data_IF_842253643580
#
_entry.id   IF_842253643580
#
_cell.length_a   1.000
_cell.length_b   1.000
_cell.length_c   1.000
_cell.angle_alpha   90.00
_cell.angle_beta   90.00
_cell.angle_gamma   90.00
#
_symmetry.space_group_name_H-M   'P 1'
#
loop_
_entity.id
_entity.type
_entity.pdbx_description
1 polymer ?
#
# COMPACT_ATOMS: atom_id res chain seq x y z
N UNK A 1 -8.88 15.68 -8.41
CA UNK A 1 -8.76 16.20 -8.31
C UNK A 1 -8.36 16.55 -8.08
N UNK A 2 -8.39 16.30 -8.11
CA UNK A 2 -8.17 16.94 -8.10
C UNK A 2 -7.51 17.07 -7.88
N UNK A 3 -7.66 17.13 -7.54
CA UNK A 3 -7.52 17.69 -7.75
C UNK A 3 -6.48 18.10 -7.21
N UNK A 4 -7.23 18.46 -7.36
CA UNK A 4 -6.36 18.71 -6.79
C UNK A 4 -6.07 18.49 -6.28
N UNK A 5 -6.61 18.14 -5.71
CA UNK A 5 -6.05 18.53 -5.37
C UNK A 5 -5.19 18.56 -5.00
N UNK A 6 -6.03 18.07 -4.80
CA UNK A 6 -5.50 18.90 -4.59
C UNK A 6 -5.26 19.12 -4.00
N UNK A 7 -5.59 19.20 -4.50
CA UNK A 7 -5.29 19.76 -4.41
C UNK A 7 -4.98 20.34 -3.81
N UNK A 8 -5.62 20.17 -3.36
CA UNK A 8 -5.66 21.16 -3.69
C UNK A 8 -5.38 21.43 -2.95
N UNK A 9 -6.20 21.68 -2.67
CA UNK A 9 -6.63 22.23 -2.58
C UNK A 9 -6.62 22.77 -1.83
N UNK A 10 -6.34 23.06 -2.14
CA UNK A 10 -7.29 23.50 -1.70
C UNK A 10 -7.20 24.08 -1.29
N UNK A 11 -7.36 24.52 -0.82
CA UNK A 11 -7.61 25.30 -0.45
C UNK A 11 -7.37 25.84 0.02
N UNK A 12 -7.42 26.61 0.32
CA UNK A 12 -7.83 27.25 0.87
C UNK A 12 -8.13 27.94 1.18
N UNK A 13 -8.70 28.18 1.47
CA UNK A 13 -9.01 28.96 2.03
C UNK A 13 -9.22 29.45 3.09
N UNK A 14 -9.46 28.97 3.60
CA UNK A 14 -9.93 29.33 3.91
C UNK A 14 -9.57 29.78 5.01
N UNK A 15 -8.75 29.64 5.17
CA UNK A 15 -8.29 29.69 5.86
C UNK A 15 -8.56 29.95 6.94
N UNK A 16 -8.95 30.24 7.48
CA UNK A 16 -10.00 30.96 8.41
C UNK A 16 -10.13 29.97 9.31
N UNK A 17 -10.69 29.15 9.44
CA UNK A 17 -10.37 28.37 10.46
C UNK A 17 -9.02 27.91 11.33
N UNK A 18 -8.40 28.78 10.94
CA UNK A 18 -7.44 28.08 11.28
C UNK A 18 -7.26 27.25 12.85
N UNK A 19 -7.44 27.76 13.30
CA UNK A 19 -7.56 27.40 14.66
C UNK A 19 -8.27 25.41 15.11
N UNK A 20 -8.80 25.06 13.53
CA UNK A 20 -9.16 23.99 13.86
C UNK A 20 -8.32 23.03 13.54
N UNK A 21 -8.01 21.67 14.02
CA UNK A 21 -7.05 20.82 13.09
C UNK A 21 -7.68 20.34 12.39
N UNK A 22 -7.12 20.29 11.25
CA UNK A 22 -7.42 19.89 9.55
C UNK A 22 -6.80 17.87 9.40
N UNK A 23 -7.58 17.25 9.82
CA UNK A 23 -7.39 15.94 9.46
C UNK A 23 -7.27 15.60 7.73
N UNK A 24 -5.94 14.68 7.23
CA UNK A 24 -5.77 14.72 6.38
C UNK A 24 -5.19 13.19 6.20
N UNK A 25 -5.58 12.45 4.91
CA UNK A 25 -5.56 11.46 4.35
C UNK A 25 -3.81 10.72 4.60
N UNK A 26 -4.12 9.56 5.21
CA UNK A 26 -2.38 9.20 5.12
C UNK A 26 -2.10 8.66 4.26
N UNK A 27 -0.75 8.96 3.88
CA UNK A 27 -0.19 8.94 2.11
C UNK A 27 -0.11 6.89 2.18
N UNK A 28 -0.14 6.68 1.07
CA UNK A 28 0.02 5.06 0.89
C UNK A 28 1.07 4.84 -0.33
N UNK A 29 2.29 3.77 0.02
CA UNK A 29 2.99 3.83 -1.12
C UNK A 29 3.07 2.85 -1.75
N UNK A 30 3.82 3.02 -3.36
CA UNK A 30 3.43 1.39 -3.62
C UNK A 30 4.18 0.90 -3.27
N UNK A 31 4.19 -0.79 -3.14
CA UNK A 31 5.15 -1.79 -2.52
C UNK A 31 6.15 -1.74 -3.86
N UNK A 32 5.90 -1.92 -4.54
CA UNK A 32 7.08 -2.25 -5.96
C UNK A 32 8.09 -1.39 -5.43
N UNK A 33 9.29 -2.04 -5.25
CA UNK A 33 10.44 -1.51 -5.51
C UNK A 33 11.29 -0.97 -7.04
N UNK A 34 11.69 0.23 -6.80
CA UNK A 34 12.25 1.33 -7.72
C UNK A 34 13.51 1.72 -7.32
N UNK A 35 14.11 1.60 -8.82
CA UNK A 35 15.28 2.27 -8.39
C UNK A 35 16.67 1.24 -8.12
N UNK A 36 17.46 1.18 -7.86
CA UNK A 36 18.73 0.30 -7.54
C UNK A 36 18.01 -1.02 -7.04
N UNK A 37 18.73 -2.17 -6.88
CA UNK A 37 18.18 -3.02 -6.84
C UNK A 37 16.70 -3.86 -6.55
N UNK A 38 16.15 -3.36 -7.82
CA UNK A 38 15.03 -3.19 -7.80
C UNK A 38 13.92 -4.74 -8.60
N UNK A 39 15.01 -5.92 -9.18
CA UNK A 39 14.52 -6.68 -9.53
C UNK A 39 14.94 -8.34 -8.84
N UNK A 40 14.22 -9.45 -9.07
CA UNK A 40 13.72 -10.89 -8.32
C UNK A 40 14.90 -10.94 -8.14
N UNK A 41 15.94 -10.92 -9.04
CA UNK A 41 17.12 -11.48 -8.41
C UNK A 41 18.21 -10.78 -7.82
N UNK A 42 17.60 -9.32 -7.33
CA UNK A 42 18.40 -9.05 -6.66
C UNK A 42 18.04 -8.92 -5.43
N UNK A 43 17.10 -9.43 -4.67
CA UNK A 43 16.10 -10.36 -3.71
C UNK A 43 15.21 -10.95 -3.84
N UNK A 44 15.72 -12.86 -4.22
CA UNK A 44 14.68 -13.32 -4.46
C UNK A 44 13.25 -13.23 -3.22
N UNK A 45 13.70 -13.35 -2.15
CA UNK A 45 12.45 -13.81 -0.95
C UNK A 45 11.85 -12.52 -1.03
N UNK A 46 11.98 -11.35 -2.10
CA UNK A 46 10.84 -10.71 -1.70
C UNK A 46 9.63 -10.78 -3.71
N UNK A 47 9.79 -11.93 -3.91
CA UNK A 47 9.08 -11.67 -5.11
C UNK A 47 8.01 -13.16 -4.66
N UNK A 48 7.18 -12.82 -4.12
CA UNK A 48 5.79 -13.59 -4.38
C UNK A 48 4.80 -12.88 -4.62
N UNK A 49 3.47 -13.89 -4.38
CA UNK A 49 2.13 -13.34 -5.15
C UNK A 49 1.48 -13.33 -3.96
N UNK A 50 0.23 -12.04 -4.46
CA UNK A 50 -0.56 -11.35 -3.86
C UNK A 50 -1.77 -11.51 -4.27
N UNK A 51 -2.69 -12.72 -3.23
CA UNK A 51 -4.26 -13.01 -4.08
C UNK A 51 -5.04 -12.15 -3.71
N UNK A 52 -5.76 -11.86 -4.19
CA UNK A 52 -7.03 -10.69 -4.31
C UNK A 52 -8.28 -11.37 -4.48
N UNK A 53 -9.63 -10.60 -4.34
CA UNK A 53 -10.78 -11.46 -4.91
C UNK A 53 -10.90 -10.23 -5.69
N UNK A 54 -11.12 -10.53 -7.34
CA UNK A 54 -11.34 -9.54 -7.66
C UNK A 54 -12.87 -8.78 -7.76
N UNK A 55 -14.03 -8.97 -7.40
CA UNK A 55 -15.27 -8.49 -6.93
C UNK A 55 -15.05 -7.60 -6.45
N UNK A 56 -13.93 -7.62 -5.37
CA UNK A 56 -14.04 -6.91 -4.33
C UNK A 56 -12.90 -5.60 -4.15
N UNK A 57 -12.04 -5.83 -4.69
CA UNK A 57 -10.48 -5.68 -4.97
C UNK A 57 -9.75 -6.02 -3.54
N UNK A 58 -10.42 -7.30 -2.63
CA UNK A 58 -9.93 -7.16 -1.26
C UNK A 58 -8.50 -7.76 -1.64
N UNK A 59 -7.50 -7.68 -0.70
CA UNK A 59 -6.61 -9.09 -0.81
C UNK A 59 -6.91 -9.64 0.23
N UNK A 60 -6.57 -10.79 -0.34
CA UNK A 60 -7.17 -12.44 0.92
C UNK A 60 -5.55 -12.85 1.19
N UNK A 61 -4.85 -12.75 0.75
CA UNK A 61 -3.41 -13.38 1.50
C UNK A 61 -2.37 -13.16 0.85
N UNK A 62 -1.53 -13.48 1.23
CA UNK A 62 0.11 -13.36 0.79
C UNK A 62 0.60 -14.88 0.54
N UNK A 63 1.18 -15.31 -0.50
CA UNK A 63 2.62 -16.29 -0.80
C UNK A 63 3.12 -16.51 -0.09
N UNK A 64 4.06 -17.11 -0.12
CA UNK A 64 5.32 -17.66 0.49
C UNK A 64 6.25 -17.24 -0.59
N UNK A 65 7.79 -16.72 -0.72
CA UNK A 65 8.23 -16.74 -1.45
C UNK A 65 8.34 -17.49 -2.56
N UNK A 66 8.69 -17.27 -3.76
CA UNK A 66 8.47 -18.12 -5.36
C UNK A 66 9.82 -17.92 -5.32
N UNK A 67 10.41 -19.19 -5.34
CA UNK A 67 11.75 -19.50 -4.81
C UNK A 67 11.79 -21.15 -5.70
N UNK A 68 13.28 -21.38 -6.81
CA UNK A 68 13.96 -20.41 -6.59
C UNK A 68 13.60 -19.03 -7.62
N UNK A 69 14.87 -18.13 -7.76
CA UNK A 69 14.80 -17.28 -7.99
C UNK A 69 14.59 -17.44 -9.54
N UNK A 70 14.51 -18.74 -10.51
CA UNK A 70 14.16 -18.79 -11.84
C UNK A 70 13.22 -19.25 -12.11
N UNK A 71 12.47 -20.04 -10.77
CA UNK A 71 11.17 -20.17 -11.22
C UNK A 71 10.16 -19.68 -11.89
N UNK A 72 9.75 -20.05 -12.91
CA UNK A 72 8.75 -19.25 -13.67
C UNK A 72 7.04 -19.28 -13.12
N UNK A 73 6.42 -18.01 -13.20
CA UNK A 73 5.58 -17.74 -12.62
C UNK A 73 4.33 -18.07 -13.27
N UNK A 74 4.89 -18.84 -14.91
CA UNK A 74 3.67 -19.65 -15.16
C UNK A 74 3.37 -20.87 -14.42
N UNK A 75 4.41 -21.56 -13.39
CA UNK A 75 4.26 -22.30 -12.85
C UNK A 75 3.07 -22.58 -11.88
N UNK A 76 3.36 -21.31 -11.46
CA UNK A 76 2.23 -21.00 -10.05
C UNK A 76 0.76 -21.38 -10.12
N UNK A 77 0.06 -21.54 -9.15
CA UNK A 77 -0.79 -22.34 -9.12
C UNK A 77 -2.05 -20.81 -8.32
N UNK A 78 -3.26 -20.25 -8.98
CA UNK A 78 -3.80 -19.19 -8.24
C UNK A 78 -4.76 -20.02 -7.70
N UNK A 79 -5.25 -19.93 -6.52
CA UNK A 79 -6.20 -20.26 -5.65
C UNK A 79 -7.73 -19.68 -6.32
N UNK A 80 -8.74 -20.98 -6.42
CA UNK A 80 -9.52 -20.96 -7.02
C UNK A 80 -11.01 -19.47 -6.97
N UNK A 81 -11.45 -19.19 -7.52
CA UNK A 81 -12.36 -17.41 -7.47
C UNK A 81 -11.19 -15.93 -7.08
N UNK A 82 -10.03 -16.72 -7.05
CA UNK A 82 -9.32 -15.52 -6.49
C UNK A 82 -8.03 -15.10 -7.90
N UNK A 83 -7.73 -13.56 -7.88
CA UNK A 83 -6.83 -13.19 -8.54
C UNK A 83 -5.47 -12.94 -8.05
N UNK A 84 -4.28 -12.47 -9.09
CA UNK A 84 -2.95 -12.64 -8.42
C UNK A 84 -1.90 -11.83 -8.86
N UNK A 85 -1.47 -10.71 -7.70
CA UNK A 85 -0.39 -9.52 -8.53
C UNK A 85 0.69 -10.32 -8.15
N UNK A 86 1.92 -9.74 -9.04
CA UNK A 86 3.10 -10.56 -8.86
C UNK A 86 3.61 -9.12 -9.32
N UNK A 87 5.11 -9.06 -8.61
CA UNK A 87 5.49 -7.59 -8.54
C UNK A 87 6.50 -7.22 -10.12
N UNK A 88 5.81 -6.89 -10.71
CA UNK A 88 6.40 -6.66 -12.26
C UNK A 88 6.26 -5.59 -12.72
N UNK A 89 7.79 -4.98 -13.09
CA UNK A 89 7.70 -3.95 -13.85
C UNK A 89 7.11 -2.91 -14.56
N UNK A 90 7.48 -1.84 -14.59
CA UNK A 90 6.59 -0.89 -15.93
C UNK A 90 7.30 -1.34 -17.19
N UNK A 91 8.29 -2.23 -17.55
CA UNK A 91 9.00 -2.13 -18.73
C UNK A 91 9.00 -3.79 -18.79
N UNK A 92 7.89 -4.20 -17.79
CA UNK A 92 7.53 -5.73 -18.09
C UNK A 92 8.54 -7.21 -17.52
N UNK A 93 9.28 -6.66 -16.65
CA UNK A 93 10.57 -7.29 -16.33
C UNK A 93 9.72 -7.56 -14.87
N UNK A 94 10.64 -8.43 -14.22
CA UNK A 94 10.48 -8.88 -12.89
C UNK A 94 10.78 -8.42 -11.82
N UNK A 95 10.03 -7.78 -11.21
CA UNK A 95 10.40 -6.86 -10.45
C UNK A 95 10.30 -7.49 -8.66
N UNK A 96 10.21 -7.09 -7.40
CA UNK A 96 10.42 -7.17 -6.49
C UNK A 96 9.66 -6.35 -5.60
N UNK A 97 8.67 -7.16 -4.39
CA UNK A 97 8.30 -6.07 -3.54
C UNK A 97 9.24 -5.25 -2.36
N UNK A 98 8.67 -4.16 -1.83
CA UNK A 98 9.46 -3.80 -1.00
C UNK A 98 10.31 -4.50 0.44
N UNK A 99 8.63 -5.37 1.07
CA UNK A 99 8.95 -6.26 2.13
C UNK A 99 9.13 -7.36 1.76
N UNK A 100 9.03 -8.11 3.23
CA UNK A 100 9.16 -9.65 3.18
C UNK A 100 7.42 -10.67 3.15
N UNK A 101 7.08 -11.28 2.84
CA UNK A 101 6.00 -12.39 2.55
C UNK A 101 5.37 -11.82 4.13
N UNK A 102 6.14 -11.94 4.92
CA UNK A 102 5.71 -12.30 6.58
C UNK A 102 5.24 -10.52 6.89
N UNK A 103 6.46 -9.60 6.42
CA UNK A 103 5.88 -8.20 6.72
C UNK A 103 4.25 -7.63 5.93
N UNK A 104 4.26 -8.18 4.50
CA UNK A 104 2.88 -7.92 3.92
C UNK A 104 1.91 -8.32 4.80
N UNK A 105 1.80 -10.00 5.34
CA UNK A 105 0.69 -10.66 5.85
C UNK A 105 0.61 -10.06 7.28
N UNK A 106 1.74 -9.09 8.02
CA UNK A 106 1.55 -8.12 9.22
C UNK A 106 0.62 -7.18 8.67
N UNK A 107 1.05 -6.40 7.70
CA UNK A 107 0.27 -5.41 7.64
C UNK A 107 -1.05 -5.59 6.97
N UNK A 108 -1.08 -6.41 6.09
CA UNK A 108 -2.64 -7.02 5.73
C UNK A 108 -3.54 -7.42 6.96
N UNK A 109 -3.26 -8.12 8.15
CA UNK A 109 -3.88 -8.34 8.94
C UNK A 109 -4.32 -6.94 9.69
N UNK A 110 -3.71 -5.89 9.31
CA UNK A 110 -4.23 -4.48 9.94
C UNK A 110 -4.67 -3.67 9.15
N UNK A 111 -4.88 -4.55 8.28
CA UNK A 111 -5.80 -3.40 6.73
C UNK A 111 -4.95 -2.35 6.23
N UNK A 112 -3.44 -2.36 6.44
CA UNK A 112 -2.40 -1.56 6.13
C UNK A 112 -1.75 -2.05 4.12
N UNK A 113 -2.32 -2.57 3.81
CA UNK A 113 -2.41 -3.53 2.27
C UNK A 113 -3.16 -3.04 1.93
N UNK A 114 -3.13 -2.85 0.26
CA UNK A 114 -4.29 -2.74 -0.32
C UNK A 114 -4.06 -2.79 -1.68
N UNK A 115 -5.46 -2.75 -2.36
CA UNK A 115 -4.85 -3.46 -4.09
C UNK A 115 -5.26 -1.52 -4.57
N UNK A 116 -4.15 -1.06 -5.44
CA UNK A 116 -3.69 0.01 -6.12
C UNK A 116 -4.79 -0.05 -7.62
N UNK A 117 -4.02 0.49 -8.62
CA UNK A 117 -4.16 0.83 -9.58
C UNK A 117 -3.82 -0.08 -10.42
N UNK A 118 -4.63 -0.56 -12.06
CA UNK A 118 -3.99 -1.13 -12.75
C UNK A 118 -3.45 -0.63 -13.94
N UNK A 119 -2.26 -1.32 -14.15
CA UNK A 119 -1.50 -0.43 -15.11
C UNK A 119 -2.18 -1.10 -16.51
N UNK A 120 -2.22 -0.67 -17.29
CA UNK A 120 -3.08 -1.41 -18.88
C UNK A 120 -2.42 -1.88 -19.54
N UNK A 121 -0.80 -1.25 -19.72
CA UNK A 121 0.27 -1.62 -20.58
C UNK A 121 0.86 -2.74 -19.88
N UNK A 122 1.21 -3.22 -18.96
CA UNK A 122 1.11 -4.60 -18.12
C UNK A 122 0.27 -5.71 -17.69
N UNK A 123 -1.06 -4.73 -17.38
CA UNK A 123 -2.20 -5.81 -16.91
C UNK A 123 -1.63 -6.28 -15.66
N UNK A 124 -0.78 -5.66 -14.71
CA UNK A 124 -0.44 -5.83 -13.54
C UNK A 124 -1.12 -4.34 -12.79
N UNK A 125 -1.22 -5.35 -11.36
CA UNK A 125 -2.21 -4.42 -10.17
C UNK A 125 -0.55 -3.52 -9.12
N UNK A 126 -1.03 -2.27 -9.17
CA UNK A 126 -0.37 -1.53 -8.33
C UNK A 126 -0.80 -2.46 -6.81
N UNK A 127 0.44 -2.56 -5.75
CA UNK A 127 -0.46 -2.63 -4.69
C UNK A 127 0.36 -1.75 -3.74
N UNK A 128 -0.74 -0.46 -2.47
CA UNK A 128 0.14 0.54 -2.00
C UNK A 128 -0.41 -0.30 -0.34
N UNK A 129 1.00 0.18 0.70
CA UNK A 129 0.82 -0.05 2.06
C UNK A 129 1.19 1.09 2.51
N UNK A 130 0.84 1.08 3.65
CA UNK A 130 1.21 2.46 4.99
C UNK A 130 3.13 2.17 5.45
N UNK A 131 3.93 2.72 5.08
CA UNK A 131 4.99 3.20 5.46
C UNK A 131 5.15 2.92 7.14
N UNK A 132 6.48 2.08 7.06
CA UNK A 132 6.59 2.27 8.96
C UNK A 132 6.74 3.09 9.71
N UNK A 133 7.01 4.25 9.21
CA UNK A 133 6.88 5.41 9.94
C UNK A 133 5.66 5.69 10.27
N UNK A 134 4.95 5.44 9.34
CA UNK A 134 3.42 6.14 9.34
C UNK A 134 2.36 4.49 10.68
N UNK A 135 3.43 3.89 10.40
CA UNK A 135 2.19 2.24 11.09
C UNK A 135 2.64 2.55 12.69
N UNK A 136 3.94 3.21 12.98
CA UNK A 136 4.61 3.59 14.26
C UNK A 136 3.45 5.10 14.82
N UNK A 137 3.23 6.00 13.94
CA UNK A 137 2.37 6.84 14.27
C UNK A 137 0.63 6.11 14.76
N UNK A 138 0.58 5.20 14.07
CA UNK A 138 -0.62 4.70 14.38
C UNK A 138 -0.84 4.34 15.55
N UNK A 139 0.30 3.29 16.12
CA UNK A 139 0.91 2.94 17.38
C UNK A 139 0.70 3.56 18.48
N UNK A 140 1.06 4.82 17.97
CA UNK A 140 1.36 6.04 19.04
C UNK A 140 0.30 6.92 19.31
N UNK A 141 -0.60 6.91 18.39
CA UNK A 141 -1.79 7.99 18.69
C UNK A 141 -1.74 8.82 17.76
N UNK A 142 -0.78 9.11 16.92
CA UNK A 142 -0.65 10.34 16.16
C UNK A 142 -1.38 10.20 14.50
N UNK A 143 -2.01 9.11 14.35
CA UNK A 143 -2.89 9.05 13.20
C UNK A 143 -3.79 7.67 13.91
N UNK A 144 -5.33 8.37 13.17
CA UNK A 144 -6.11 7.65 14.08
C UNK A 144 -7.20 6.33 12.89
N UNK A 145 -7.48 5.62 13.41
CA UNK A 145 -7.96 4.62 12.45
C UNK A 145 -9.81 4.74 12.40
N UNK A 146 -10.46 5.01 11.60
CA UNK A 146 -11.26 5.80 11.90
C UNK A 146 -12.47 4.49 11.05
N UNK A 147 -11.66 3.49 10.74
CA UNK A 147 -12.35 2.55 10.26
C UNK A 147 -12.27 1.62 9.01
N UNK A 148 -13.03 0.63 8.42
CA UNK A 148 -12.30 -0.07 7.01
C UNK A 148 -13.19 0.34 6.14
N UNK A 149 -12.16 0.06 4.23
CA UNK A 149 -13.27 0.61 3.53
C UNK A 149 -13.68 -1.04 3.01
N UNK A 150 -14.37 -0.88 1.90
CA UNK A 150 -15.18 -2.15 1.31
C UNK A 150 -14.19 -3.32 0.82
N UNK A 151 -13.06 -2.71 0.67
CA UNK A 151 -11.37 -3.50 0.10
C UNK A 151 -10.85 -4.12 1.49
N UNK A 152 -11.00 -3.81 2.35
CA UNK A 152 -10.29 -4.23 3.71
C UNK A 152 -9.50 -3.54 4.14
N UNK A 153 -9.53 -2.68 3.18
CA UNK A 153 -8.68 -1.17 4.00
C UNK A 153 -8.61 -0.40 5.14
N UNK A 154 -8.07 0.20 6.19
CA UNK A 154 -7.81 1.05 7.24
C UNK A 154 -8.26 1.95 6.45
N UNK A 155 -8.74 3.26 7.29
CA UNK A 155 -9.03 4.28 6.58
C UNK A 155 -8.19 5.11 7.93
N UNK A 156 -7.61 5.90 7.53
CA UNK A 156 -6.22 6.52 8.10
C UNK A 156 -6.50 7.94 8.18
N UNK A 157 -6.77 8.89 9.24
CA UNK A 157 -6.24 10.45 9.45
C UNK A 157 -5.14 10.76 10.27
N UNK A 158 -4.79 11.91 10.22
CA UNK A 158 -4.04 12.71 11.17
C UNK A 158 -4.22 14.36 10.94
N UNK A 159 -3.83 14.73 11.77
CA UNK A 159 -4.43 15.89 12.40
C UNK A 159 -3.24 16.74 11.68
N UNK A 160 -3.19 17.64 11.02
CA UNK A 160 -2.40 18.63 10.25
C UNK A 160 -1.55 19.78 11.56
N UNK A 161 -2.21 19.54 12.64
CA UNK A 161 -2.06 20.26 13.60
C UNK A 161 -1.56 19.26 14.32
N UNK A 162 -1.21 18.36 14.54
CA UNK A 162 -1.08 17.25 15.22
C UNK A 162 0.51 17.79 16.01
N UNK A 163 1.42 18.00 15.24
CA UNK A 163 2.50 18.13 15.83
C UNK A 163 2.57 18.97 17.34
N UNK A 164 1.75 20.04 16.77
CA UNK A 164 1.70 21.15 17.69
C UNK A 164 0.78 20.57 19.06
N UNK A 165 0.45 19.74 18.52
CA UNK A 165 -0.90 19.87 20.08
C UNK A 165 -0.49 18.50 20.42
N UNK A 166 0.49 17.51 20.02
CA UNK A 166 0.63 16.89 20.78
C UNK A 166 1.54 16.80 21.86
N UNK A 167 2.18 17.52 21.46
CA UNK A 167 3.59 18.17 22.29
C UNK A 167 2.71 17.99 23.59
N UNK A 168 1.97 18.26 23.96
CA UNK A 168 0.85 18.81 24.67
C UNK A 168 0.65 18.07 25.35
N UNK A 169 0.82 17.88 26.47
CA UNK A 169 -0.27 16.86 26.77
C UNK A 169 -0.13 17.02 27.54
#
# INVERSE_FOLDING_TARGET
GSAKVGRDYDFSTTSEEPEEATNVSVGWENLIRRGTDARRVDRENQFYPIYFDPKTSRIVSIGDAFLPKTRSISEAVTPDKLSVVWPIRSDGTEGRWRISSDAARNLLDKGLLRLGRKNKKTQSWAVNYVLRTDVQRLADGEITLDGYREDGSAILTRSTNGGSVTGTP
#
